data_IF_030737664394
#
_entry.id   IF_030737664394
#
_cell.length_a   1.000
_cell.length_b   1.000
_cell.length_c   1.000
_cell.angle_alpha   90.00
_cell.angle_beta   90.00
_cell.angle_gamma   90.00
#
_symmetry.space_group_name_H-M   'P 1'
#
loop_
_entity.id
_entity.type
_entity.pdbx_description
1 polymer ?
#
# COMPACT_ATOMS: atom_id res chain seq x y z
N UNK A 1 -16.07 -18.17 9.20
CA UNK A 1 -15.11 -17.57 10.00
C UNK A 1 -16.03 -16.83 10.97
N UNK A 2 -15.29 -17.03 12.28
CA UNK A 2 -16.33 -16.43 13.26
C UNK A 2 -15.94 -14.69 13.22
N UNK A 3 -17.43 -14.37 13.71
CA UNK A 3 -17.83 -12.97 13.46
C UNK A 3 -16.55 -12.16 14.26
N UNK A 4 -16.66 -12.19 15.55
CA UNK A 4 -15.46 -12.03 16.34
C UNK A 4 -14.10 -11.69 15.40
N UNK A 5 -13.43 -12.51 14.61
CA UNK A 5 -12.43 -12.40 13.87
C UNK A 5 -12.16 -11.58 13.07
N UNK A 6 -13.44 -11.67 12.41
CA UNK A 6 -13.53 -10.46 11.41
C UNK A 6 -13.65 -9.40 11.63
N UNK A 7 -14.68 -8.61 12.82
CA UNK A 7 -14.88 -7.54 13.20
C UNK A 7 -13.28 -7.00 14.03
N UNK A 8 -12.56 -7.79 14.49
CA UNK A 8 -10.53 -7.71 15.20
C UNK A 8 -9.74 -7.10 13.35
N UNK A 9 -10.10 -8.32 12.95
CA UNK A 9 -9.61 -7.45 11.34
C UNK A 9 -10.26 -6.49 10.55
N UNK A 10 -11.30 -6.16 10.53
CA UNK A 10 -12.07 -4.97 10.12
C UNK A 10 -11.61 -3.78 10.70
N UNK A 11 -12.17 -3.80 12.39
CA UNK A 11 -10.93 -2.82 13.57
C UNK A 11 -9.44 -2.52 12.92
N UNK A 12 -9.02 -3.32 12.90
CA UNK A 12 -7.33 -3.56 12.58
C UNK A 12 -6.97 -2.50 11.15
N UNK A 13 -7.57 -2.98 10.07
CA UNK A 13 -7.44 -2.47 8.64
C UNK A 13 -8.01 -0.52 8.99
N UNK A 14 -9.16 -0.05 9.41
CA UNK A 14 -9.43 0.53 9.52
C UNK A 14 -9.02 1.52 10.54
N UNK A 15 -8.10 0.88 11.75
CA UNK A 15 -7.22 2.13 12.36
C UNK A 15 -6.00 2.45 11.64
N UNK A 16 -5.50 1.25 10.65
CA UNK A 16 -4.35 1.50 9.82
C UNK A 16 -4.52 2.18 8.69
N UNK A 17 -5.49 2.57 8.01
CA UNK A 17 -6.16 3.39 7.15
C UNK A 17 -6.24 4.90 7.56
N UNK A 18 -6.84 4.68 8.74
CA UNK A 18 -6.69 6.33 9.69
C UNK A 18 -5.83 6.50 9.94
N UNK A 19 -4.83 6.35 10.53
CA UNK A 19 -3.42 6.32 10.98
C UNK A 19 -2.38 6.57 9.76
N UNK A 20 -2.58 6.18 8.57
CA UNK A 20 -2.30 6.90 7.37
C UNK A 20 -2.11 8.09 6.57
N UNK A 21 -3.78 8.26 6.81
CA UNK A 21 -4.23 9.67 6.49
C UNK A 21 -4.12 10.48 7.40
N UNK A 22 -3.73 10.27 8.48
CA UNK A 22 -3.32 11.42 9.33
C UNK A 22 -1.86 11.56 9.74
N UNK A 23 -1.25 10.82 9.05
CA UNK A 23 -0.33 11.13 8.78
C UNK A 23 0.55 11.93 7.71
N UNK A 24 1.15 13.48 8.26
CA UNK A 24 1.88 14.30 7.25
C UNK A 24 2.44 13.84 6.05
N UNK A 25 2.33 14.98 5.15
CA UNK A 25 3.29 14.77 4.54
C UNK A 25 4.17 13.88 3.49
N UNK A 26 5.52 13.86 3.56
CA UNK A 26 6.22 12.20 2.67
C UNK A 26 5.91 11.28 3.47
N UNK A 27 6.03 11.39 4.82
CA UNK A 27 5.54 10.15 5.76
C UNK A 27 4.27 9.70 5.33
N UNK A 28 3.11 10.36 5.23
CA UNK A 28 2.05 10.51 5.23
C UNK A 28 1.79 9.32 3.29
N UNK A 29 2.46 10.11 2.65
CA UNK A 29 2.96 9.00 1.40
C UNK A 29 3.20 7.95 1.54
N UNK A 30 4.48 7.47 2.15
CA UNK A 30 4.66 6.07 2.03
C UNK A 30 3.54 5.11 3.11
N UNK A 31 3.43 5.74 4.43
CA UNK A 31 2.22 5.31 5.00
C UNK A 31 0.83 4.70 4.05
N UNK A 32 0.67 5.62 3.93
CA UNK A 32 -0.67 5.25 2.58
C UNK A 32 -0.54 4.34 1.59
N UNK A 33 0.34 4.32 1.12
CA UNK A 33 0.87 3.30 0.09
C UNK A 33 1.05 1.99 0.50
N UNK A 34 1.99 1.56 1.70
CA UNK A 34 2.00 0.38 2.13
C UNK A 34 0.62 0.21 3.11
N UNK A 35 0.42 1.02 3.88
CA UNK A 35 -1.27 0.36 3.72
C UNK A 35 -1.97 0.26 3.03
N UNK A 36 -2.34 0.46 2.22
CA UNK A 36 -3.02 0.28 1.24
C UNK A 36 -2.50 -1.53 0.50
N UNK A 37 -1.56 -1.60 0.28
CA UNK A 37 -0.74 -3.01 -0.15
C UNK A 37 -0.82 -4.17 0.72
N UNK A 38 -1.07 -3.68 1.85
CA UNK A 38 -1.51 -4.82 3.47
C UNK A 38 -2.69 -5.15 3.08
N UNK A 39 -3.32 -3.90 3.30
CA UNK A 39 -4.99 -3.75 3.68
C UNK A 39 -6.23 -4.51 2.57
N UNK A 40 -5.14 -3.91 1.41
CA UNK A 40 -6.57 -4.44 0.38
C UNK A 40 -6.44 -6.26 0.15
N UNK A 41 -5.17 -6.73 0.33
CA UNK A 41 -5.27 -8.23 0.04
C UNK A 41 -6.27 -8.92 1.74
N UNK A 42 -5.99 -8.57 2.43
CA UNK A 42 -6.65 -8.61 3.52
C UNK A 42 -7.68 -8.40 3.97
N UNK A 43 -8.45 -7.39 2.81
CA UNK A 43 -9.77 -6.89 3.13
C UNK A 43 -10.65 -8.38 1.84
N UNK A 44 -9.78 -8.57 0.54
CA UNK A 44 -10.79 -9.45 0.02
C UNK A 44 -10.62 -11.05 0.37
N UNK A 45 -10.00 -11.61 1.10
CA UNK A 45 -9.76 -12.30 2.27
C UNK A 45 -11.25 -12.82 2.90
N UNK A 46 -11.31 -11.63 3.99
CA UNK A 46 -12.43 -11.02 4.53
C UNK A 46 -13.98 -11.30 3.90
N UNK A 47 -13.75 -10.44 2.75
CA UNK A 47 -14.99 -10.34 1.70
C UNK A 47 -15.16 -11.61 1.00
N UNK A 48 -14.17 -12.74 0.81
CA UNK A 48 -14.26 -14.18 0.41
C UNK A 48 -14.39 -13.78 -1.18
N UNK A 49 -14.58 -15.49 -1.72
CA UNK A 49 -14.45 -15.32 -3.30
C UNK A 49 -15.60 -14.53 -4.44
N UNK A 50 -16.36 -13.85 -3.49
CA UNK A 50 -17.11 -12.84 -4.08
C UNK A 50 -16.92 -11.23 -4.41
N UNK A 51 -15.56 -10.95 -3.91
CA UNK A 51 -14.66 -10.02 -4.13
C UNK A 51 -14.06 -9.89 -4.86
N UNK A 52 -13.20 -11.00 -5.75
CA UNK A 52 -12.77 -11.24 -7.15
C UNK A 52 -13.69 -10.75 -7.96
N UNK A 53 -14.80 -10.91 -7.64
CA UNK A 53 -15.72 -10.63 -9.32
C UNK A 53 -15.73 -9.04 -9.68
N UNK A 54 -15.61 -9.13 -11.22
CA UNK A 54 -15.64 -7.28 -11.52
C UNK A 54 -16.93 -6.85 -11.29
N UNK A 55 -16.84 -5.49 -11.95
CA UNK A 55 -17.86 -4.64 -11.79
C UNK A 55 -19.46 -5.51 -12.71
N UNK A 56 -19.14 -5.91 -14.01
CA UNK A 56 -19.63 -6.49 -14.66
C UNK A 56 -20.67 -7.81 -13.75
N UNK A 57 -19.74 -8.52 -13.56
CA UNK A 57 -20.62 -9.93 -12.73
C UNK A 57 -21.73 -9.58 -11.64
N UNK A 58 -22.52 -10.55 -11.85
CA UNK A 58 -24.04 -10.87 -10.91
C UNK A 58 -23.54 -10.73 -9.71
N UNK A 59 -23.34 -10.69 -8.46
CA UNK A 59 -23.02 -10.81 -6.95
C UNK A 59 -21.68 -9.93 -6.65
N UNK A 60 -21.22 -9.41 -7.35
CA UNK A 60 -19.66 -8.71 -7.28
C UNK A 60 -19.93 -7.85 -5.77
N UNK A 61 -19.13 -7.77 -5.10
CA UNK A 61 -18.84 -7.08 -3.33
C UNK A 61 -18.54 -5.74 -3.65
N UNK A 62 -19.73 -5.28 -3.58
CA UNK A 62 -19.71 -3.11 -4.17
C UNK A 62 -19.63 -3.21 -5.47
N UNK A 63 -20.45 -4.19 -6.01
CA UNK A 63 -20.38 -3.51 -7.85
C UNK A 63 -18.58 -3.92 -8.24
N UNK A 64 -18.18 -4.82 -7.50
CA UNK A 64 -16.24 -4.86 -8.49
C UNK A 64 -15.57 -3.96 -7.58
N UNK A 65 -16.29 -3.00 -6.67
CA UNK A 65 -15.16 -2.19 -5.73
C UNK A 65 -14.11 -2.49 -5.09
N UNK A 66 -14.51 -3.75 -4.35
CA UNK A 66 -13.49 -4.79 -4.00
C UNK A 66 -12.11 -5.05 -4.67
N UNK A 67 -12.47 -5.50 -6.14
CA UNK A 67 -11.87 -5.95 -6.84
C UNK A 67 -10.81 -5.07 -7.46
N UNK A 68 -11.57 -3.86 -7.56
CA UNK A 68 -10.69 -2.86 -8.36
C UNK A 68 -9.60 -2.32 -7.21
N UNK A 69 -10.11 -1.84 -5.89
CA UNK A 69 -9.58 -1.59 -5.01
C UNK A 69 -8.16 -2.27 -5.30
N UNK A 70 -8.14 -3.61 -4.94
CA UNK A 70 -7.08 -4.94 -5.06
C UNK A 70 -5.96 -4.47 -5.86
N UNK A 71 -6.40 -4.48 -7.46
CA UNK A 71 -5.62 -4.07 -8.36
C UNK A 71 -5.15 -2.56 -8.37
N UNK A 72 -5.26 -1.80 -8.04
CA UNK A 72 -5.08 -0.51 -7.73
C UNK A 72 -4.24 -0.52 -6.78
N UNK A 73 -4.03 -1.29 -5.34
CA UNK A 73 -3.14 -0.92 -3.96
C UNK A 73 -1.70 -0.91 -4.41
N UNK A 74 -1.49 -2.07 -5.61
CA UNK A 74 0.29 -2.02 -6.27
C UNK A 74 0.52 -0.76 -6.84
N UNK A 75 -0.02 -0.01 -7.20
CA UNK A 75 -0.40 1.13 -8.32
C UNK A 75 -0.08 2.08 -7.08
N UNK A 76 -0.80 2.76 -6.09
CA UNK A 76 -0.08 3.69 -5.41
C UNK A 76 0.90 3.69 -5.10
N UNK A 77 1.70 2.39 -4.77
CA UNK A 77 2.98 2.36 -4.13
C UNK A 77 4.04 2.43 -5.74
N UNK A 78 3.76 2.97 -6.76
CA UNK A 78 4.48 3.03 -7.72
C UNK A 78 4.13 4.76 -8.33
N UNK A 79 2.91 5.07 -8.88
CA UNK A 79 3.10 6.81 -9.54
C UNK A 79 3.02 7.65 -8.47
N UNK A 80 4.15 8.72 -9.34
CA UNK A 80 4.27 9.95 -8.58
C UNK A 80 5.54 9.97 -7.73
N UNK A 81 6.04 8.42 -7.83
CA UNK A 81 6.96 8.62 -7.36
C UNK A 81 6.65 6.78 -6.66
N UNK A 82 8.14 6.03 -6.56
CA UNK A 82 8.05 4.57 -5.84
C UNK A 82 7.87 4.85 -4.37
N UNK A 83 8.00 3.70 -3.72
CA UNK A 83 7.99 4.19 -2.03
C UNK A 83 9.46 4.04 -1.76
N UNK A 84 10.08 3.38 -2.28
CA UNK A 84 11.80 3.74 -2.09
C UNK A 84 12.30 4.63 -2.56
N UNK A 85 11.80 5.38 -3.41
CA UNK A 85 12.25 6.96 -3.70
C UNK A 85 12.02 7.64 -2.28
N UNK A 86 10.81 7.46 -1.70
CA UNK A 86 10.25 8.66 -0.80
C UNK A 86 10.85 8.29 0.18
N UNK A 87 11.24 7.41 0.78
CA UNK A 87 12.06 6.38 1.71
C UNK A 87 13.61 6.88 1.48
N UNK A 88 14.26 7.01 0.51
CA UNK A 88 14.94 7.47 0.06
C UNK A 88 15.51 8.99 0.06
N UNK A 89 14.35 9.71 -0.31
CA UNK A 89 14.02 11.37 0.43
C UNK A 89 14.03 11.68 1.68
N UNK A 90 13.17 10.33 2.75
CA UNK A 90 13.31 10.76 4.24
C UNK A 90 14.37 10.40 4.20
N UNK A 91 15.94 9.42 4.10
CA UNK A 91 16.87 8.93 4.78
C UNK A 91 17.74 10.25 4.74
N UNK A 92 17.41 11.36 3.57
CA UNK A 92 18.60 12.16 2.45
C UNK A 92 18.28 13.66 3.51
N UNK A 93 16.92 13.76 3.73
CA UNK A 93 16.68 15.27 3.73
C UNK A 93 15.94 15.53 5.58
N UNK A 94 15.04 14.05 6.09
CA UNK A 94 14.58 14.06 7.05
C UNK A 94 15.83 13.79 8.16
N UNK A 95 16.16 12.16 7.56
CA UNK A 95 17.29 11.93 8.68
C UNK A 95 18.83 12.45 8.72
N UNK A 96 18.94 13.09 7.42
CA UNK A 96 20.12 13.61 7.22
C UNK A 96 21.34 12.07 6.88
N UNK A 97 21.33 11.63 6.75
CA UNK A 97 22.17 10.37 6.18
C UNK A 97 22.81 10.63 4.80
N UNK A 98 22.74 11.51 4.40
CA UNK A 98 23.27 11.93 2.80
C UNK A 98 23.15 11.11 1.81
N UNK A 99 22.98 11.53 0.79
CA UNK A 99 23.19 11.39 -0.67
C UNK A 99 23.63 9.38 -0.80
N UNK A 100 22.91 9.06 -1.47
CA UNK A 100 22.95 7.74 -2.06
C UNK A 100 24.27 8.19 -3.46
N UNK A 101 25.03 7.37 -3.26
CA UNK A 101 26.09 7.09 -4.59
C UNK A 101 25.82 6.58 -5.87
N UNK A 102 24.68 6.62 -7.44
CA UNK A 102 24.48 6.08 -7.94
C UNK A 102 25.67 6.27 -8.67
N UNK A 103 26.64 5.82 -8.94
CA UNK A 103 27.71 6.12 -10.34
C UNK A 103 27.89 4.31 -9.93
N UNK A 104 28.16 4.06 -11.27
CA UNK A 104 28.51 2.72 -11.50
C UNK A 104 29.96 2.79 -11.27
N UNK A 105 29.68 1.05 -10.60
CA UNK A 105 31.52 1.04 -10.75
C UNK A 105 32.67 1.56 -11.11
N UNK A 106 33.63 1.73 -10.93
CA UNK A 106 34.52 2.34 -11.35
C UNK A 106 35.46 0.83 -12.46
N UNK A 107 35.49 1.23 -13.43
CA UNK A 107 35.79 -0.24 -14.43
C UNK A 107 37.12 -0.56 -13.73
N UNK A 108 37.79 -1.51 -13.18
CA UNK A 108 38.97 -1.98 -12.87
C UNK A 108 39.33 -2.11 -14.39
N UNK A 109 40.26 -1.12 -14.90
CA UNK A 109 41.28 -1.35 -16.28
C UNK A 109 42.54 -2.00 -15.89
N UNK A 110 42.40 -3.42 -15.70
CA UNK A 110 43.51 -4.59 -15.67
C UNK A 110 44.85 -4.02 -16.84
#
# INVERSE_FOLDING_TARGET
>A
MDDQAVSHRLGRAFARIEAAQSTPGIFGRVAIAQTMRDVAPELMDVLGPAAALTADTRGAVAGGGAEYLYRWAPLIGIYGGTIDVFRNMIAQHVLGLGRSNYSPPKKVTR
#
